data_IF_601441854992
#
_entry.id   IF_601441854992
#
_cell.length_a   1.000
_cell.length_b   1.000
_cell.length_c   1.000
_cell.angle_alpha   90.00
_cell.angle_beta   90.00
_cell.angle_gamma   90.00
#
_symmetry.space_group_name_H-M   'P 1'
#
loop_
_entity.id
_entity.type
_entity.pdbx_description
1 polymer ?
#
# COMPACT_ATOMS: atom_id res chain seq x y z
N UNK A 1 -10.26 -4.63 -19.38
CA UNK A 1 -10.25 -5.08 -18.07
C UNK A 1 -9.68 -4.27 -17.27
N UNK A 2 -9.90 -4.78 -16.19
CA UNK A 2 -9.47 -3.71 -14.44
C UNK A 2 -8.10 -3.97 -14.53
N UNK A 3 -6.80 -2.96 -14.06
CA UNK A 3 -5.98 -3.26 -13.31
C UNK A 3 -5.99 -2.12 -12.21
N UNK A 4 -5.02 -2.65 -11.12
CA UNK A 4 -5.05 -2.54 -10.28
C UNK A 4 -3.65 -2.60 -9.77
N UNK A 5 -3.25 -1.64 -8.82
CA UNK A 5 -2.50 -0.85 -8.50
C UNK A 5 -2.37 -1.38 -6.36
N UNK A 6 -1.55 -2.50 -6.26
CA UNK A 6 -2.03 -2.84 -4.64
C UNK A 6 -0.34 -2.13 -4.46
N UNK A 7 -0.44 -1.34 -3.35
CA UNK A 7 0.40 -0.95 -2.47
C UNK A 7 0.48 -0.76 -1.07
N UNK A 8 1.42 -0.75 -0.56
CA UNK A 8 1.87 -0.86 0.42
C UNK A 8 2.87 -0.01 1.27
N UNK A 9 3.24 1.07 2.25
CA UNK A 9 4.21 1.73 2.54
C UNK A 9 4.43 1.64 4.19
N UNK A 10 5.86 1.30 4.35
CA UNK A 10 6.48 1.21 6.09
C UNK A 10 6.25 2.92 6.13
N UNK A 11 6.51 3.35 7.75
CA UNK A 11 6.56 4.16 8.08
C UNK A 11 7.68 4.67 8.90
N UNK A 12 8.96 5.89 8.93
CA UNK A 12 9.64 5.99 9.63
C UNK A 12 9.06 6.03 11.49
N UNK A 13 8.12 6.11 11.72
CA UNK A 13 7.56 6.72 13.38
C UNK A 13 6.02 6.95 13.43
N UNK A 14 5.90 6.63 14.71
CA UNK A 14 4.21 6.64 14.73
C UNK A 14 2.93 7.84 14.29
N UNK A 15 3.61 9.15 13.67
CA UNK A 15 3.43 9.87 13.35
C UNK A 15 2.47 9.76 11.93
N UNK A 16 2.92 9.28 11.46
CA UNK A 16 2.27 8.06 10.27
C UNK A 16 2.34 9.25 8.64
N UNK A 17 2.90 10.54 9.19
CA UNK A 17 2.79 11.84 8.32
C UNK A 17 3.91 11.57 6.59
N UNK A 18 4.86 10.91 7.05
CA UNK A 18 6.31 10.60 5.57
C UNK A 18 6.25 8.89 5.95
N UNK A 19 6.86 8.49 4.97
CA UNK A 19 6.67 7.04 3.88
C UNK A 19 8.50 6.66 4.55
N UNK A 20 8.59 5.85 4.91
CA UNK A 20 10.35 5.31 4.47
C UNK A 20 10.74 4.00 3.55
N UNK A 21 9.23 3.42 3.21
CA UNK A 21 9.38 2.50 1.61
C UNK A 21 8.37 2.45 1.29
N UNK A 22 8.32 2.53 0.13
CA UNK A 22 6.82 2.31 -0.88
C UNK A 22 6.83 0.74 -1.63
N UNK A 23 6.68 -0.19 -1.46
CA UNK A 23 5.82 -1.14 -2.60
C UNK A 23 4.80 -1.11 -3.78
N UNK A 24 4.73 -1.69 -4.81
CA UNK A 24 3.93 -1.42 -5.90
C UNK A 24 3.78 -2.79 -6.28
N UNK A 25 2.37 -3.36 -6.79
CA UNK A 25 1.99 -4.54 -7.53
C UNK A 25 1.44 -4.71 -8.69
N UNK A 26 1.77 -4.46 -9.62
CA UNK A 26 0.63 -4.28 -10.60
C UNK A 26 0.23 -5.45 -11.20
N UNK A 27 -1.10 -5.15 -11.77
CA UNK A 27 -2.48 -6.59 -11.22
C UNK A 27 -2.72 -6.07 -12.58
N UNK A 28 -2.77 -6.58 -13.90
CA UNK A 28 -3.60 -6.62 -15.37
C UNK A 28 -3.56 -8.03 -15.92
N UNK A 29 -5.18 -8.01 -15.98
CA UNK A 29 -5.39 -9.29 -16.94
C UNK A 29 -5.81 -10.59 -15.92
N UNK A 30 -5.69 -10.49 -14.30
CA UNK A 30 -5.63 -11.48 -13.67
C UNK A 30 -4.30 -11.91 -13.46
N UNK A 31 -3.60 -11.33 -13.78
CA UNK A 31 -1.63 -11.73 -13.47
C UNK A 31 -0.99 -10.54 -12.93
N UNK A 32 -0.29 -10.86 -12.19
CA UNK A 32 1.19 -9.74 -11.37
C UNK A 32 1.99 -9.27 -12.83
N UNK A 33 1.91 -8.16 -12.86
CA UNK A 33 2.43 -7.72 -14.72
C UNK A 33 3.50 -7.11 -14.36
N UNK A 34 3.94 -6.25 -13.27
CA UNK A 34 4.93 -5.56 -12.65
C UNK A 34 5.03 -5.50 -11.08
N UNK A 35 6.29 -5.44 -10.85
CA UNK A 35 6.39 -4.35 -9.16
C UNK A 35 7.49 -3.62 -9.46
N UNK A 36 7.35 -2.39 -8.53
CA UNK A 36 8.26 -1.13 -7.88
C UNK A 36 8.22 -1.35 -6.44
N UNK A 37 9.66 -1.08 -6.14
CA UNK A 37 10.20 -1.09 -4.42
C UNK A 37 10.88 0.39 -4.98
N UNK A 38 10.61 1.15 -3.97
CA UNK A 38 11.85 2.19 -3.59
C UNK A 38 11.71 2.44 -1.76
N UNK A 39 12.81 2.06 -0.96
CA UNK A 39 13.21 2.91 0.50
C UNK A 39 12.96 4.44 -0.53
N UNK A 40 12.58 5.69 0.87
CA UNK A 40 12.66 6.56 0.55
C UNK A 40 13.23 7.47 2.09
N UNK A 41 13.57 8.45 2.04
CA UNK A 41 14.23 9.04 3.36
C UNK A 41 12.80 10.31 3.19
N UNK A 42 12.26 9.82 4.55
CA UNK A 42 11.48 10.40 4.68
C UNK A 42 11.95 11.91 5.43
N UNK A 43 12.97 12.26 5.59
CA UNK A 43 13.48 13.71 6.27
C UNK A 43 13.04 14.00 7.69
N UNK A 44 12.96 12.66 8.46
CA UNK A 44 12.16 12.82 10.01
C UNK A 44 12.75 11.91 10.47
N UNK A 45 12.58 12.27 11.91
CA UNK A 45 13.28 10.92 13.41
C UNK A 45 12.93 9.67 12.60
N UNK A 46 13.05 8.78 12.91
CA UNK A 46 12.90 7.08 13.32
C UNK A 46 12.53 7.10 14.70
N UNK A 47 11.24 6.29 14.88
CA UNK A 47 10.80 5.65 16.10
C UNK A 47 11.64 4.98 16.23
N UNK A 48 12.34 4.29 17.71
CA UNK A 48 12.98 2.42 17.47
C UNK A 48 11.98 1.25 17.57
N UNK A 49 10.92 1.54 17.69
CA UNK A 49 9.92 0.62 17.79
C UNK A 49 9.42 0.22 15.85
N UNK A 50 9.68 1.41 15.27
CA UNK A 50 9.57 1.42 13.60
C UNK A 50 10.72 0.58 12.72
N UNK A 51 11.83 1.20 13.48
CA UNK A 51 13.27 -0.05 13.34
C UNK A 51 12.77 -1.15 13.18
N UNK A 52 12.52 -1.33 14.09
CA UNK A 52 12.54 -2.96 14.96
C UNK A 52 11.62 -3.75 14.11
N UNK A 53 10.29 -3.31 13.97
CA UNK A 53 9.59 -3.57 12.83
C UNK A 53 9.72 -3.53 11.97
N UNK A 54 10.67 -2.46 10.65
CA UNK A 54 10.42 -2.78 9.37
C UNK A 54 12.00 -3.18 8.70
N UNK A 55 12.87 -3.05 9.85
CA UNK A 55 14.57 -2.91 9.91
C UNK A 55 15.23 -1.56 9.01
N UNK A 56 14.00 -0.37 8.88
CA UNK A 56 14.56 0.73 8.16
C UNK A 56 14.96 1.29 9.04
N UNK A 57 16.20 2.11 8.63
CA UNK A 57 16.49 2.93 9.95
C UNK A 57 16.96 4.51 9.05
N UNK A 58 17.11 5.48 9.80
CA UNK A 58 17.95 7.03 9.62
C UNK A 58 19.05 6.72 8.44
N UNK A 59 20.19 5.29 8.79
CA UNK A 59 21.37 5.13 8.41
C UNK A 59 20.77 4.42 6.91
N UNK A 60 19.60 3.50 6.84
CA UNK A 60 19.78 2.69 5.61
C UNK A 60 18.84 3.91 4.42
N UNK A 61 18.11 4.72 4.94
CA UNK A 61 17.40 5.92 3.77
C UNK A 61 18.72 6.90 3.63
N UNK A 62 19.47 7.44 4.38
CA UNK A 62 20.35 8.51 4.23
C UNK A 62 20.40 8.63 2.38
N UNK A 63 20.83 7.88 1.45
CA UNK A 63 21.14 7.86 0.36
C UNK A 63 20.04 7.65 -0.18
N UNK A 64 18.64 7.18 -0.06
CA UNK A 64 17.74 7.14 -0.55
C UNK A 64 17.21 8.46 -1.31
N UNK A 65 16.30 8.24 -2.47
CA UNK A 65 15.29 9.30 -2.81
C UNK A 65 14.34 9.88 -1.69
N UNK A 66 14.10 11.17 -1.94
CA UNK A 66 12.99 11.70 -1.04
C UNK A 66 11.57 11.46 -1.47
N UNK A 67 10.72 11.96 -1.22
CA UNK A 67 9.12 11.25 -1.74
C UNK A 67 8.88 11.99 -2.87
N UNK A 68 9.11 13.44 -3.35
CA UNK A 68 8.66 14.11 -4.08
C UNK A 68 9.60 13.15 -5.46
N UNK A 69 10.92 12.55 -4.92
CA UNK A 69 11.52 12.32 -6.43
C UNK A 69 10.96 10.90 -6.46
N UNK A 70 10.69 10.12 -5.58
CA UNK A 70 10.16 8.93 -5.64
C UNK A 70 8.58 9.40 -6.56
N UNK A 71 7.60 9.95 -6.40
CA UNK A 71 6.93 10.46 -6.45
C UNK A 71 6.77 10.71 -7.95
N UNK A 72 8.01 11.45 -8.58
CA UNK A 72 7.77 11.46 -10.01
C UNK A 72 7.51 10.25 -10.68
N UNK A 73 8.53 9.08 -9.87
CA UNK A 73 8.44 7.97 -10.98
C UNK A 73 7.20 7.24 -10.47
N UNK A 74 6.22 7.15 -9.50
CA UNK A 74 5.27 6.41 -8.99
C UNK A 74 3.70 6.69 -9.66
N UNK A 75 3.84 7.90 -9.71
CA UNK A 75 2.60 9.06 -9.86
C UNK A 75 1.62 8.36 -10.92
N UNK A 76 2.55 8.21 -12.46
CA UNK A 76 2.10 7.07 -13.43
C UNK A 76 1.37 5.98 -12.62
N UNK A 77 1.58 5.51 -12.72
CA UNK A 77 1.64 3.65 -11.76
C UNK A 77 0.02 4.39 -11.09
N UNK A 78 0.73 4.74 -9.83
CA UNK A 78 -0.69 5.27 -9.14
C UNK A 78 -2.14 5.73 -9.59
N UNK A 79 -1.80 6.26 -10.94
CA UNK A 79 -2.96 7.10 -11.61
C UNK A 79 -3.13 6.21 -12.63
N UNK A 80 -3.19 5.09 -13.08
CA UNK A 80 -3.33 3.94 -13.95
C UNK A 80 -4.76 3.07 -13.41
N UNK A 81 -4.96 3.13 -12.41
CA UNK A 81 -5.59 1.92 -12.05
C UNK A 81 -6.55 2.10 -10.77
N UNK A 82 -7.12 1.20 -10.11
CA UNK A 82 -7.76 0.88 -9.00
C UNK A 82 -6.97 0.56 -8.00
N UNK A 83 -6.82 2.09 -7.06
CA UNK A 83 -5.78 1.38 -5.73
C UNK A 83 -5.90 0.42 -5.03
N UNK A 84 -5.36 -0.51 -3.95
CA UNK A 84 -5.66 -1.74 -3.30
C UNK A 84 -4.71 -1.61 -2.55
N UNK A 85 -5.02 -1.62 -1.04
CA UNK A 85 -4.01 -2.12 -0.24
C UNK A 85 -4.63 -2.85 1.25
N UNK A 86 -4.03 -3.59 2.09
CA UNK A 86 -3.94 -4.25 3.36
C UNK A 86 -4.12 -3.78 4.07
N UNK A 87 -5.64 -3.32 4.86
CA UNK A 87 -6.08 -1.91 5.87
C UNK A 87 -5.73 -0.43 5.00
N UNK A 88 -6.07 -0.17 3.84
CA UNK A 88 -5.73 0.27 2.61
C UNK A 88 -6.08 2.32 3.47
N UNK A 89 -6.67 2.33 4.86
CA UNK A 89 -6.74 3.54 5.41
C UNK A 89 -5.97 4.05 5.72
N UNK A 90 -4.67 3.32 5.94
CA UNK A 90 -3.49 3.19 6.68
C UNK A 90 -2.51 4.06 5.16
N UNK A 91 -2.27 3.38 4.89
CA UNK A 91 -1.29 3.64 3.35
C UNK A 91 -1.87 4.95 2.59
N UNK A 92 -3.34 4.83 2.43
CA UNK A 92 -3.79 6.59 1.65
C UNK A 92 -3.84 7.49 2.48
N UNK A 93 -3.81 7.41 4.14
CA UNK A 93 -3.85 8.35 5.32
C UNK A 93 -2.26 8.77 4.76
N UNK A 94 -1.21 7.93 4.86
CA UNK A 94 0.46 8.46 5.00
C UNK A 94 0.75 8.60 3.50
N UNK A 95 -0.16 8.46 2.40
CA UNK A 95 -0.08 8.97 0.94
C UNK A 95 -0.07 10.31 0.61
N UNK A 96 -1.73 10.66 1.42
CA UNK A 96 -2.21 11.79 1.73
C UNK A 96 -1.09 12.89 2.67
N UNK A 97 -1.14 12.41 3.48
CA UNK A 97 0.13 13.15 4.68
C UNK A 97 1.78 13.64 3.50
N UNK A 98 1.77 12.92 2.88
CA UNK A 98 3.39 12.81 2.10
C UNK A 98 3.10 14.11 1.41
N UNK A 99 1.56 13.69 -0.05
CA UNK A 99 1.17 14.56 -0.54
C UNK A 99 1.34 16.44 0.26
N UNK A 100 0.71 16.37 1.32
CA UNK A 100 0.40 17.22 1.84
C UNK A 100 1.62 18.21 2.11
N UNK A 101 2.09 17.46 2.97
CA UNK A 101 3.58 18.16 3.79
C UNK A 101 4.23 18.64 2.43
N UNK A 102 4.89 17.51 1.19
CA UNK A 102 5.90 18.42 0.18
C UNK A 102 5.36 19.44 -1.16
N UNK A 103 3.60 19.75 -0.23
CA UNK A 103 2.58 20.55 -1.52
C UNK A 103 2.49 20.18 -2.41
N UNK A 104 2.78 18.76 -2.79
CA UNK A 104 2.38 17.74 -3.89
C UNK A 104 0.83 18.15 -4.60
N UNK A 105 -0.15 18.49 -5.53
CA UNK A 105 -1.43 18.52 -5.77
C UNK A 105 -1.63 17.06 -6.57
N UNK A 106 -2.56 16.06 -6.26
CA UNK A 106 -2.67 15.14 -6.82
C UNK A 106 -4.27 15.22 -7.48
N UNK A 107 -4.96 14.17 -7.79
CA UNK A 107 -6.75 13.78 -7.76
C UNK A 107 -6.82 14.05 -6.03
N UNK A 108 -8.11 14.76 -6.27
CA UNK A 108 -9.13 15.80 -5.12
C UNK A 108 -9.63 13.81 -4.87
N UNK A 109 -9.97 12.86 -5.30
CA UNK A 109 -10.63 11.74 -4.86
C UNK A 109 -10.19 10.38 -6.06
N UNK A 110 -10.01 9.33 -5.08
CA UNK A 110 -9.45 8.13 -5.81
C UNK A 110 -10.60 7.37 -5.48
N UNK A 111 -10.52 6.17 -6.21
CA UNK A 111 -11.71 4.69 -5.69
C UNK A 111 -10.27 3.63 -5.45
N UNK A 112 -10.71 3.06 -4.45
CA UNK A 112 -9.63 2.01 -3.70
C UNK A 112 -10.58 0.35 -3.49
N UNK A 113 -9.95 -0.23 -3.12
CA UNK A 113 -10.43 -1.32 -2.82
C UNK A 113 -9.35 -2.14 -1.17
N UNK A 114 -9.93 -2.24 0.02
CA UNK A 114 -8.98 -2.86 1.00
C UNK A 114 -9.25 -4.32 1.42
N UNK A 115 -8.10 -5.21 0.76
CA UNK A 115 -8.60 -6.49 1.47
C UNK A 115 -9.24 -6.84 2.44
N UNK A 116 -8.26 -6.13 3.42
CA UNK A 116 -9.30 -6.72 4.99
C UNK A 116 -10.63 -6.86 4.90
N UNK A 117 -11.38 -5.14 4.45
CA UNK A 117 -12.86 -5.59 4.65
C UNK A 117 -13.40 -6.75 3.33
N UNK A 118 -12.99 -6.73 2.28
CA UNK A 118 -13.03 -7.69 1.68
C UNK A 118 -13.21 -9.42 2.34
N UNK A 119 -11.61 -9.18 3.03
CA UNK A 119 -11.81 -10.84 3.62
C UNK A 119 -13.02 -11.11 4.64
N UNK A 120 -13.30 -10.06 5.62
CA UNK A 120 -14.42 -9.59 6.87
C UNK A 120 -15.56 -10.63 6.02
N UNK A 121 -15.97 -9.75 5.06
CA UNK A 121 -17.56 -9.95 4.46
C UNK A 121 -17.73 -11.74 3.37
N UNK A 122 -16.29 -11.92 2.98
CA UNK A 122 -16.11 -13.16 2.04
C UNK A 122 -15.45 -14.21 2.97
N UNK A 123 -14.79 -14.32 4.11
CA UNK A 123 -14.34 -14.95 4.79
C UNK A 123 -14.75 -15.19 6.45
N UNK A 124 -15.58 -14.85 6.67
CA UNK A 124 -16.58 -14.52 8.37
C UNK A 124 -15.73 -16.18 9.32
N UNK A 125 -15.51 -15.55 10.25
CA UNK A 125 -15.03 -16.47 11.39
C UNK A 125 -13.45 -16.52 11.42
N UNK A 126 -12.56 -16.00 10.15
CA UNK A 126 -11.10 -15.92 10.69
C UNK A 126 -9.94 -14.73 10.91
N UNK A 127 -9.01 -14.73 11.32
CA UNK A 127 -8.30 -13.72 10.87
C UNK A 127 -7.87 -13.13 9.77
N UNK A 128 -7.99 -11.87 9.45
CA UNK A 128 -7.84 -10.96 8.52
C UNK A 128 -6.52 -10.15 8.75
N UNK A 129 -5.58 -10.44 9.07
CA UNK A 129 -4.50 -9.85 9.23
C UNK A 129 -3.45 -10.04 7.85
N UNK A 130 -2.62 -9.80 7.52
CA UNK A 130 -1.73 -9.74 6.38
C UNK A 130 -1.47 -11.52 6.34
N UNK A 131 -0.65 -11.57 7.13
CA UNK A 131 0.25 -12.94 7.63
C UNK A 131 -1.02 -13.82 8.02
N UNK A 132 -1.90 -14.29 8.66
CA UNK A 132 -3.00 -14.82 8.66
C UNK A 132 -3.68 -15.42 7.62
N UNK A 133 -3.89 -14.47 6.45
CA UNK A 133 -4.72 -14.78 5.13
C UNK A 133 -3.40 -15.24 4.42
N UNK A 134 -2.43 -14.32 4.59
CA UNK A 134 -0.92 -15.64 3.57
C UNK A 134 -0.94 -16.84 4.07
N UNK A 135 -1.07 -17.25 5.40
CA UNK A 135 -1.46 -18.80 5.89
C UNK A 135 -2.37 -19.34 5.11
N UNK A 136 -3.45 -19.05 5.07
CA UNK A 136 -4.63 -19.17 4.62
C UNK A 136 -4.71 -19.99 3.21
N UNK A 137 -4.05 -18.77 2.46
CA UNK A 137 -4.06 -19.06 0.96
C UNK A 137 -2.76 -19.48 0.78
N UNK A 138 -1.38 -20.25 1.45
CA UNK A 138 -0.42 -20.65 0.95
C UNK A 138 0.93 -19.37 0.34
N UNK A 139 0.64 -18.38 0.64
CA UNK A 139 1.21 -17.21 0.27
C UNK A 139 1.92 -16.69 0.91
N UNK A 140 3.64 -16.84 0.31
CA UNK A 140 4.76 -16.30 0.61
C UNK A 140 4.95 -14.93 1.45
N UNK A 141 5.25 -14.53 2.37
CA UNK A 141 5.16 -13.10 2.81
C UNK A 141 6.64 -13.36 3.50
N UNK A 142 7.41 -11.69 3.80
CA UNK A 142 8.07 -11.49 4.10
C UNK A 142 7.54 -9.93 4.99
N UNK A 143 7.25 -10.22 6.14
CA UNK A 143 6.14 -9.43 6.48
C UNK A 143 6.73 -8.03 7.04
N UNK A 144 6.72 -6.73 6.85
CA UNK A 144 7.10 -5.55 7.07
C UNK A 144 7.87 -5.27 6.28
N UNK A 145 8.38 -5.58 5.11
CA UNK A 145 8.70 -5.84 3.56
C UNK A 145 7.33 -5.24 2.66
N UNK A 146 7.64 -3.27 2.39
CA UNK A 146 6.44 -3.20 1.58
C UNK A 146 6.38 -3.40 0.15
N UNK A 147 7.28 -3.98 -0.31
CA UNK A 147 7.54 -5.01 -1.85
C UNK A 147 6.58 -6.39 -1.40
N UNK A 148 7.12 -7.10 -0.49
CA UNK A 148 6.58 -8.51 0.12
C UNK A 148 4.96 -8.20 0.74
N UNK A 149 4.71 -6.92 1.10
CA UNK A 149 3.29 -6.84 1.79
C UNK A 149 2.20 -6.10 0.63
N UNK A 150 2.46 -5.49 -0.30
CA UNK A 150 1.94 -5.32 -1.54
C UNK A 150 2.06 -6.40 -2.28
N UNK A 151 3.10 -7.80 -2.57
CA UNK A 151 2.62 -8.49 -3.30
C UNK A 151 2.02 -9.73 -2.95
N UNK A 152 2.30 -10.01 -1.80
CA UNK A 152 1.05 -10.83 -0.82
C UNK A 152 -0.54 -9.98 -1.20
N UNK A 153 -0.34 -8.89 -0.48
CA UNK A 153 -1.76 -8.40 -0.53
C UNK A 153 -2.67 -8.19 -2.42
N UNK A 154 -1.99 -8.62 -3.30
CA UNK A 154 -1.81 -8.67 -4.52
C UNK A 154 -2.82 -10.25 -4.62
N UNK A 155 -1.59 -11.25 -4.00
CA UNK A 155 -1.87 -12.72 -4.41
C UNK A 155 -3.33 -12.50 -3.45
N UNK A 156 -3.62 -12.08 -2.13
CA UNK A 156 -4.94 -12.25 -1.39
C UNK A 156 -6.39 -11.41 -2.66
N UNK A 157 -5.71 -10.63 -3.23
CA UNK A 157 -7.27 -10.13 -4.63
C UNK A 157 -7.28 -10.79 -5.75
N UNK A 158 -5.95 -11.80 -6.03
CA UNK A 158 -6.09 -12.62 -7.09
C UNK A 158 -7.09 -13.37 -6.65
N UNK A 159 -6.51 -14.40 -4.94
CA UNK A 159 -7.92 -15.62 -5.04
C UNK A 159 -9.05 -14.91 -4.56
N UNK A 160 -9.78 -13.45 -4.69
CA UNK A 160 -10.86 -13.41 -4.83
C UNK A 160 -11.50 -12.81 -5.99
N UNK A 161 -11.11 -12.81 -6.91
CA UNK A 161 -11.48 -12.53 -7.91
C UNK A 161 -11.58 -14.00 -8.46
N UNK A 162 -10.50 -15.13 -8.33
CA UNK A 162 -10.59 -16.68 -9.23
C UNK A 162 -11.80 -16.94 -8.30
N UNK A 163 -12.07 -16.19 -7.03
CA UNK A 163 -13.02 -17.02 -6.88
C UNK A 163 -14.70 -16.51 -7.36
N UNK A 164 -14.66 -15.55 -8.34
CA UNK A 164 -15.51 -14.73 -8.46
C UNK A 164 -16.17 -13.95 -7.69
N UNK A 165 -15.73 -12.97 -7.47
CA UNK A 165 -16.08 -12.05 -6.16
C UNK A 165 -16.21 -10.54 -7.42
N UNK A 166 -17.59 -9.96 -6.74
CA UNK A 166 -18.06 -9.07 -7.48
C UNK A 166 -17.24 -7.43 -6.90
N UNK A 167 -16.44 -7.48 -7.01
CA UNK A 167 -15.26 -6.13 -6.87
C UNK A 167 -16.42 -4.65 -6.30
N UNK A 168 -16.97 -4.50 -7.49
CA UNK A 168 -17.99 -3.22 -7.12
C UNK A 168 -18.75 -3.41 -5.77
N UNK A 169 -19.12 -4.12 -5.25
CA UNK A 169 -19.29 -3.64 -3.90
C UNK A 169 -18.64 -3.39 -2.74
N UNK A 170 -17.33 -3.48 -2.99
CA UNK A 170 -16.20 -3.19 -2.34
C UNK A 170 -15.71 -1.81 -2.88
N UNK A 171 -15.94 -1.31 -4.05
CA UNK A 171 -14.96 0.13 -4.09
C UNK A 171 -15.90 0.73 -3.20
N UNK A 172 -14.70 2.03 -2.38
CA UNK A 172 -14.93 2.66 -1.45
C UNK A 172 -13.62 4.06 -2.47
N UNK A 173 -14.38 5.24 -1.93
CA UNK A 173 -13.83 6.85 -2.58
C UNK A 173 -13.33 7.33 -1.04
N UNK A 174 -11.99 7.63 -1.69
CA UNK A 174 -10.93 8.35 -0.54
C UNK A 174 -10.46 9.58 -0.77
N UNK A 175 -10.88 10.34 -0.13
CA UNK A 175 -10.25 12.37 -0.52
C UNK A 175 -9.08 12.61 -0.23
N UNK A 176 -8.03 12.65 -0.85
CA UNK A 176 -7.07 13.60 -0.52
C UNK A 176 -7.16 14.78 -0.52
N UNK A 177 -8.68 16.01 -0.20
CA UNK A 177 -8.38 17.31 -0.29
C UNK A 177 -7.98 17.23 1.48
N UNK A 178 -7.30 18.28 1.51
CA UNK A 178 -7.19 18.83 2.66
C UNK A 178 -8.59 19.63 3.29
N UNK A 179 -9.29 19.31 4.68
CA UNK A 179 -10.36 19.93 5.09
C UNK A 179 -10.50 20.75 5.62
N UNK A 180 -8.87 21.43 5.75
CA UNK A 180 -8.63 22.55 7.03
C UNK A 180 -8.90 22.27 8.44
#
# INVERSE_FOLDING_TARGET
>A
MARFIVFDVETPNRRNHRMSAIGITVIENGAITDNFYSLVNPETNFDWFNVQLTGISEETVSEAPTFPEVWTEIEPLMTGGLLVAHNAVFDMTVLKKCLLDYNIIWRPYVHYLCTVQMGRRLLPGISHRLNDLCDYYGIELRHHHADSDSNACAGILLHYLENGVDIKQFIRTYSFIDKG
#
